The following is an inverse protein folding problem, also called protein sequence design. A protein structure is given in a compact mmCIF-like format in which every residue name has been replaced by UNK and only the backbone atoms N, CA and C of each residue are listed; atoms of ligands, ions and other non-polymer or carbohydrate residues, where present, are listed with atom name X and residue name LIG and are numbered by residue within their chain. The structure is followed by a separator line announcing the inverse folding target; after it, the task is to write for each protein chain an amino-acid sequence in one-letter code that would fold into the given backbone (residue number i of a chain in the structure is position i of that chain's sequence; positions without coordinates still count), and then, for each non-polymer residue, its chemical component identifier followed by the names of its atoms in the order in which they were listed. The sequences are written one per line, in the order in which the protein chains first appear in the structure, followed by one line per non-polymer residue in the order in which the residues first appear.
data_IF_521724193499
#
_entry.id   IF_521724193499
#
_cell.length_a   1.000
_cell.length_b   1.000
_cell.length_c   1.000
_cell.angle_alpha   90.00
_cell.angle_beta   90.00
_cell.angle_gamma   90.00
#
_symmetry.space_group_name_H-M   'P 1'
#
loop_
_entity.id
_entity.type
_entity.pdbx_description
1 polymer ?
#
# COMPACT_ATOMS: atom_id res chain seq x y z
N UNK A 1 -22.81 -6.73 27.23
CA UNK A 1 -22.69 -7.34 26.15
C UNK A 1 -22.22 -6.15 25.16
N UNK A 2 -20.52 -6.45 24.98
CA UNK A 2 -20.22 -5.64 23.99
C UNK A 2 -19.60 -6.56 22.93
N UNK A 3 -20.25 -6.91 22.02
CA UNK A 3 -19.15 -7.61 20.82
C UNK A 3 -18.08 -6.75 20.24
N UNK A 4 -17.56 -6.83 20.81
CA UNK A 4 -15.45 -6.02 20.40
C UNK A 4 -15.87 -6.90 18.53
N UNK A 5 -16.08 -6.44 18.15
CA UNK A 5 -15.97 -6.69 16.08
C UNK A 5 -14.53 -6.37 16.27
N UNK A 6 -13.27 -7.06 16.72
CA UNK A 6 -12.11 -6.95 16.25
C UNK A 6 -12.33 -7.29 15.05
N UNK A 7 -12.90 -7.11 13.97
CA UNK A 7 -12.71 -7.68 12.42
C UNK A 7 -11.05 -7.87 12.25
N UNK A 8 -10.66 -9.28 12.01
CA UNK A 8 -9.25 -9.66 12.32
C UNK A 8 -8.20 -8.66 11.61
N UNK A 9 -7.49 -8.07 11.95
CA UNK A 9 -6.02 -8.09 11.54
C UNK A 9 -5.47 -8.54 10.17
N UNK A 10 -6.13 -8.19 8.58
CA UNK A 10 -5.27 -9.18 8.29
C UNK A 10 -4.26 -9.49 8.15
N UNK A 11 -3.37 -10.75 8.04
CA UNK A 11 -2.10 -10.80 7.81
C UNK A 11 -1.53 -9.83 6.67
N UNK A 12 -0.50 -9.01 6.88
CA UNK A 12 0.04 -8.55 5.77
C UNK A 12 0.72 -8.56 4.74
N UNK A 13 1.25 -10.09 5.30
CA UNK A 13 1.61 -11.51 4.15
C UNK A 13 0.84 -11.60 3.25
N UNK A 14 -0.59 -11.91 3.88
CA UNK A 14 -1.48 -11.99 3.09
C UNK A 14 -2.38 -11.10 2.29
N UNK A 15 -2.42 -9.90 2.44
CA UNK A 15 -2.24 -8.56 2.03
C UNK A 15 -1.54 -8.42 0.86
N UNK A 16 -0.44 -8.57 1.07
CA UNK A 16 0.95 -8.44 0.19
C UNK A 16 0.61 -9.10 -1.06
N UNK A 17 0.34 -11.14 -0.97
CA UNK A 17 -0.10 -11.69 -1.94
C UNK A 17 -1.58 -11.16 -2.82
N UNK A 18 -2.29 -10.78 -1.97
CA UNK A 18 -3.41 -10.41 -3.11
C UNK A 18 -3.34 -9.03 -3.90
N UNK A 19 -2.71 -8.17 -3.51
CA UNK A 19 -2.28 -6.95 -4.24
C UNK A 19 -1.19 -7.74 -5.23
N UNK A 20 -0.36 -8.40 -5.15
CA UNK A 20 0.43 -8.61 -6.56
C UNK A 20 -0.34 -9.41 -7.34
N UNK A 21 -1.18 -10.56 -6.78
CA UNK A 21 -2.25 -11.31 -7.88
C UNK A 21 -3.01 -10.44 -8.56
N UNK A 22 -3.59 -9.22 -8.02
CA UNK A 22 -4.13 -8.25 -8.56
C UNK A 22 -3.64 -7.46 -9.74
N UNK A 23 -2.61 -7.06 -9.55
CA UNK A 23 -1.84 -6.56 -9.96
C UNK A 23 -0.81 -7.39 -11.17
N UNK A 24 -1.01 -8.31 -10.89
CA UNK A 24 -0.78 -9.51 -12.25
C UNK A 24 -2.11 -9.39 -13.25
N UNK A 25 -3.08 -9.36 -12.69
CA UNK A 25 -4.70 -9.67 -13.44
C UNK A 25 -4.84 -8.26 -14.58
N UNK A 26 -4.34 -7.01 -13.75
CA UNK A 26 -4.31 -5.85 -14.26
C UNK A 26 -3.57 -5.31 -15.58
N UNK A 27 -1.72 -6.55 -15.91
CA UNK A 27 -1.04 -6.09 -16.51
C UNK A 27 -0.28 -4.96 -16.00
N UNK A 28 -0.11 -5.23 -14.58
CA UNK A 28 0.76 -4.13 -13.87
C UNK A 28 1.91 -4.05 -13.90
N UNK A 29 2.30 -5.35 -13.26
CA UNK A 29 3.86 -5.92 -13.21
C UNK A 29 3.62 -6.63 -14.61
N UNK A 30 4.60 -6.74 -15.16
CA UNK A 30 4.66 -7.64 -16.60
C UNK A 30 6.18 -8.48 -16.06
N UNK A 31 6.91 -8.13 -15.57
CA UNK A 31 8.57 -8.68 -15.09
C UNK A 31 8.33 -9.50 -13.86
N UNK A 32 8.90 -10.86 -14.32
CA UNK A 32 8.98 -11.61 -13.19
C UNK A 32 9.90 -10.98 -11.70
N UNK A 33 11.08 -10.03 -11.94
CA UNK A 33 12.02 -9.50 -11.06
C UNK A 33 10.97 -8.51 -10.70
N UNK A 34 10.02 -8.16 -11.10
CA UNK A 34 9.98 -7.11 -10.47
C UNK A 34 8.84 -7.53 -9.34
N UNK A 35 7.97 -8.35 -9.86
CA UNK A 35 7.15 -9.35 -8.78
C UNK A 35 7.72 -9.93 -7.84
N UNK A 36 9.20 -10.44 -7.59
CA UNK A 36 9.67 -10.79 -6.63
C UNK A 36 10.09 -9.36 -5.94
N UNK A 37 10.41 -8.42 -6.32
CA UNK A 37 10.95 -6.77 -5.56
C UNK A 37 9.29 -6.68 -5.15
N UNK A 38 8.62 -6.92 -5.29
CA UNK A 38 7.77 -6.75 -4.94
C UNK A 38 6.81 -7.67 -3.10
N UNK A 39 7.07 -8.66 -3.71
CA UNK A 39 7.27 -9.93 -2.55
C UNK A 39 7.88 -9.39 -1.75
N UNK A 40 9.23 -9.43 -1.65
CA UNK A 40 10.44 -8.87 -0.98
C UNK A 40 10.13 -7.46 0.08
N UNK A 41 9.60 -6.55 -0.45
CA UNK A 41 9.40 -5.43 0.14
C UNK A 41 8.10 -5.36 1.12
N UNK A 42 8.57 -5.44 2.73
CA UNK A 42 7.02 -4.87 3.05
C UNK A 42 6.62 -3.94 3.34
N UNK A 43 5.71 -3.32 1.96
CA UNK A 43 5.69 -1.88 2.01
C UNK A 43 4.98 -0.96 3.30
N UNK A 44 4.07 -2.03 4.22
CA UNK A 44 3.50 -1.17 5.41
C UNK A 44 4.69 -0.77 6.44
N UNK A 45 5.86 -1.27 6.18
CA UNK A 45 7.05 -1.25 7.67
C UNK A 45 7.47 0.78 6.90
N UNK A 46 6.96 1.36 5.62
CA UNK A 46 7.29 2.54 5.56
C UNK A 46 6.32 3.63 5.16
N UNK A 47 5.18 3.11 6.02
CA UNK A 47 3.47 3.89 6.61
C UNK A 47 3.26 3.17 7.75
N UNK A 48 4.15 3.80 8.87
CA UNK A 48 3.85 3.61 10.36
C UNK A 48 2.29 4.04 11.13
N UNK A 49 2.63 4.79 10.41
CA UNK A 49 0.94 5.45 10.76
C UNK A 49 -0.05 5.30 9.77
N UNK A 50 -0.18 4.81 8.73
CA UNK A 50 -1.29 4.11 7.90
C UNK A 50 -1.66 2.47 8.57
N UNK A 51 -2.97 1.91 8.51
CA UNK A 51 -3.17 0.66 8.42
C UNK A 51 -2.48 -0.25 7.30
N UNK A 52 -2.18 -1.55 7.42
CA UNK A 52 -1.50 -2.42 6.28
C UNK A 52 -2.49 -2.37 5.62
N UNK A 53 -3.93 -2.21 5.52
CA UNK A 53 -5.16 -2.28 4.57
C UNK A 53 -4.83 -1.03 3.86
N UNK A 54 -4.40 0.33 3.92
CA UNK A 54 -4.42 1.09 3.38
C UNK A 54 -2.79 1.11 2.26
N UNK A 55 -1.83 0.25 2.98
CA UNK A 55 -0.61 0.31 2.38
C UNK A 55 -1.06 -0.74 1.37
N UNK A 56 -1.35 -1.45 1.18
CA UNK A 56 -1.85 -2.71 0.17
C UNK A 56 -2.81 -2.28 -1.20
N UNK A 57 -3.64 -1.12 -1.10
CA UNK A 57 -4.49 -0.63 -1.51
C UNK A 57 -4.29 -0.26 -2.98
N UNK A 58 -4.79 -0.83 -3.86
CA UNK A 58 -4.46 -1.02 -5.45
C UNK A 58 -5.13 0.88 -5.84
N UNK A 59 -5.91 1.04 -4.95
CA UNK A 59 -6.61 2.43 -6.16
C UNK A 59 -6.75 3.44 -4.75
N UNK A 60 -5.58 3.11 -3.43
CA UNK A 60 -5.89 4.32 -2.54
C UNK A 60 -4.28 4.75 -2.24
N UNK A 61 -4.44 5.91 -1.91
CA UNK A 61 -2.47 6.32 -1.86
C UNK A 61 -2.85 6.67 -0.45
N UNK A 62 -1.46 5.86 0.46
CA UNK A 62 -1.13 6.25 1.17
C UNK A 62 -0.91 7.63 1.50
N UNK A 63 -1.15 8.78 2.56
CA UNK A 63 -0.92 9.71 2.50
C UNK A 63 0.43 9.79 3.09
N UNK A 64 1.60 10.25 2.09
CA UNK A 64 3.14 10.21 2.55
C UNK A 64 3.50 11.89 3.59
N UNK A 65 2.43 12.83 3.06
CA UNK A 65 2.67 13.91 3.72
C UNK A 65 1.57 14.66 4.15
N UNK A 66 1.22 15.29 5.88
CA UNK A 66 0.36 15.80 6.11
C UNK A 66 0.06 16.62 6.73
N UNK A 67 -0.53 18.21 6.69
CA UNK A 67 -0.14 19.33 6.97
C UNK A 67 -0.39 19.32 8.55
N UNK A 68 -0.19 20.57 9.02
CA UNK A 68 -0.14 20.76 10.44
C UNK A 68 -2.05 20.54 10.76
N UNK A 69 -2.88 20.37 9.82
CA UNK A 69 -4.54 19.92 10.24
C UNK A 69 -4.74 18.63 9.85
N UNK A 70 -3.74 17.70 9.21
CA UNK A 70 -3.95 16.42 9.04
C UNK A 70 -4.11 15.99 8.00
N UNK A 71 -4.29 17.16 6.88
CA UNK A 71 -4.85 16.59 5.36
C UNK A 71 -3.51 16.70 4.64
N UNK A 72 -3.80 15.23 3.76
CA UNK A 72 -3.05 14.78 2.98
C UNK A 72 -2.71 15.50 1.89
N UNK A 73 -1.43 16.44 1.85
CA UNK A 73 -0.64 16.71 1.11
C UNK A 73 -0.04 16.01 -0.33
N UNK A 74 -0.60 16.19 -1.65
CA UNK A 74 -0.51 15.50 -2.87
C UNK A 74 0.95 15.40 -3.19
N UNK A 75 1.43 14.18 -3.16
CA UNK A 75 2.97 14.26 -3.77
C UNK A 75 3.37 14.36 -5.33
N UNK A 76 3.80 15.13 -5.61
CA UNK A 76 4.23 15.74 -6.41
C UNK A 76 4.99 14.98 -7.82
N UNK A 77 4.72 14.58 -8.94
CA UNK A 77 5.96 13.76 -9.80
C UNK A 77 6.80 15.02 -9.82
N UNK A 78 8.19 14.45 -9.77
CA UNK A 78 9.87 15.47 -10.30
C UNK A 78 10.00 15.30 -11.76
N UNK A 79 9.52 16.59 -12.18
CA UNK A 79 9.44 16.50 -13.39
C UNK A 79 10.95 16.61 -13.85
N UNK A 80 11.62 15.50 -14.68
CA UNK A 80 12.86 15.25 -15.09
C UNK A 80 13.17 16.57 -16.29
N UNK A 81 13.93 17.53 -15.69
CA UNK A 81 14.30 18.81 -16.69
C UNK A 81 14.93 17.61 -18.14
N UNK A 82 14.43 18.55 -19.01
CA UNK A 82 15.35 18.07 -20.20
C UNK A 82 16.13 19.44 -20.86
#
# INVERSE_FOLDING_TARGET
MTTTDTSAVRDPDALRADMLRALHEQDGIKSEAVAAAFAAVPRHLFAPDAPPELAYDLHRTVPVKTDQNGLSLSVGTVKRAV
#
